data_IF_390084124636
#
_entry.id   IF_390084124636
#
_cell.length_a   1.000
_cell.length_b   1.000
_cell.length_c   1.000
_cell.angle_alpha   90.00
_cell.angle_beta   90.00
_cell.angle_gamma   90.00
#
_symmetry.space_group_name_H-M   'P 1'
#
loop_
_entity.id
_entity.type
_entity.pdbx_description
1 polymer ?
#
# COMPACT_ATOMS: atom_id res chain seq x y z
N UNK A 1 9.22 27.04 -22.09
CA UNK A 1 9.34 26.71 -20.90
C UNK A 1 10.31 25.04 -20.76
N UNK A 2 11.22 25.07 -20.23
CA UNK A 2 12.31 24.19 -19.95
C UNK A 2 11.76 23.47 -18.43
N UNK A 3 11.30 22.48 -19.04
CA UNK A 3 10.98 21.81 -17.55
C UNK A 3 12.31 21.56 -16.81
N UNK A 4 12.48 21.65 -15.86
CA UNK A 4 13.70 21.62 -14.90
C UNK A 4 13.66 20.24 -14.48
N UNK A 5 14.51 19.02 -15.07
CA UNK A 5 14.52 17.97 -14.87
C UNK A 5 14.83 18.14 -12.91
N UNK A 6 14.03 17.64 -12.22
CA UNK A 6 13.67 17.66 -10.53
C UNK A 6 14.70 16.00 -10.48
N UNK A 7 15.79 16.38 -10.25
CA UNK A 7 16.49 14.88 -9.53
C UNK A 7 16.48 14.67 -8.47
N UNK A 8 16.52 13.57 -8.14
CA UNK A 8 16.21 13.17 -6.50
C UNK A 8 17.29 12.01 -6.05
N UNK A 9 17.42 12.30 -5.38
CA UNK A 9 18.46 11.66 -4.67
C UNK A 9 18.12 10.00 -4.54
N UNK A 10 18.98 8.79 -4.43
CA UNK A 10 18.69 7.99 -4.31
C UNK A 10 17.97 7.38 -2.69
N UNK A 11 18.49 8.69 -2.07
CA UNK A 11 18.58 8.74 -0.20
C UNK A 11 16.79 8.63 -0.07
N UNK A 12 16.06 9.90 -1.08
CA UNK A 12 14.80 10.17 -0.74
C UNK A 12 13.91 9.42 -0.89
N UNK A 13 14.24 7.89 -2.40
CA UNK A 13 13.65 7.12 -2.83
C UNK A 13 13.44 6.48 -1.27
N UNK A 14 14.85 6.01 -0.71
CA UNK A 14 14.91 4.84 0.21
C UNK A 14 14.44 5.06 1.16
N UNK A 15 14.25 6.32 1.75
CA UNK A 15 13.64 7.30 2.86
C UNK A 15 12.06 6.63 3.00
N UNK A 16 11.55 6.98 1.46
CA UNK A 16 10.02 7.02 1.83
C UNK A 16 9.56 5.00 1.17
N UNK A 17 10.65 4.65 0.86
CA UNK A 17 10.66 3.33 0.78
C UNK A 17 10.73 2.61 2.35
N UNK A 18 11.73 3.23 2.78
CA UNK A 18 11.88 2.53 4.60
C UNK A 18 10.88 2.58 5.62
N UNK A 19 10.02 4.01 5.04
CA UNK A 19 8.63 4.80 5.97
C UNK A 19 7.37 3.13 5.61
N UNK A 20 7.56 3.08 4.16
CA UNK A 20 6.25 2.73 3.81
C UNK A 20 6.37 0.71 4.63
N UNK A 21 7.40 0.14 4.23
CA UNK A 21 8.38 -1.20 4.99
C UNK A 21 8.32 -1.31 6.71
N UNK A 22 8.44 0.41 7.37
CA UNK A 22 7.75 0.23 8.78
C UNK A 22 6.32 0.18 9.21
N UNK A 23 5.64 0.88 8.15
CA UNK A 23 4.56 0.88 8.41
C UNK A 23 3.63 -0.35 7.94
N UNK A 24 4.21 -0.99 6.67
CA UNK A 24 3.63 -2.55 6.36
C UNK A 24 4.22 -3.79 7.71
N UNK A 25 5.11 -3.54 8.15
CA UNK A 25 5.28 -4.30 9.40
C UNK A 25 5.33 -3.91 11.15
N UNK A 26 4.22 -2.55 11.05
CA UNK A 26 3.39 -2.32 11.98
C UNK A 26 2.50 -3.34 12.87
N UNK A 27 2.84 -3.74 14.35
CA UNK A 27 1.95 -5.17 14.92
C UNK A 27 0.54 -5.26 14.12
N UNK A 28 -0.04 -3.69 14.94
CA UNK A 28 -1.58 -3.89 14.29
C UNK A 28 -1.75 -4.04 12.60
N UNK A 29 -1.16 -3.51 11.97
CA UNK A 29 -1.24 -3.81 10.61
C UNK A 29 -0.96 -5.12 9.96
N UNK A 30 -0.04 -5.97 10.74
CA UNK A 30 0.59 -7.29 10.41
C UNK A 30 -0.74 -8.17 10.45
N UNK A 31 -1.32 -7.67 11.67
CA UNK A 31 -2.61 -8.83 12.12
C UNK A 31 -3.51 -8.84 11.26
N UNK A 32 -3.91 -7.20 10.54
CA UNK A 32 -4.89 -7.67 9.57
C UNK A 32 -4.60 -7.55 8.54
N UNK A 33 -3.47 -7.57 7.97
CA UNK A 33 -2.67 -8.90 6.86
C UNK A 33 -3.04 -9.91 6.87
N UNK A 34 -2.89 -10.50 8.47
CA UNK A 34 -3.13 -11.73 8.54
C UNK A 34 -3.91 -12.46 8.90
N UNK A 35 -5.43 -11.54 9.13
CA UNK A 35 -6.85 -11.42 8.73
C UNK A 35 -7.03 -12.24 7.34
N UNK A 36 -6.59 -10.97 6.69
CA UNK A 36 -6.31 -11.24 4.61
C UNK A 36 -5.91 -12.45 4.53
N UNK A 37 -4.72 -12.92 4.77
CA UNK A 37 -4.03 -13.98 4.42
C UNK A 37 -5.00 -15.25 5.02
N UNK A 38 -5.43 -15.50 5.58
CA UNK A 38 -6.17 -16.37 6.48
C UNK A 38 -7.45 -16.78 5.79
N UNK A 39 -7.92 -15.97 4.74
CA UNK A 39 -8.94 -16.06 4.13
C UNK A 39 -8.59 -17.23 2.69
N UNK A 40 -9.40 -18.12 2.48
CA UNK A 40 -8.98 -19.25 1.66
C UNK A 40 -9.09 -18.62 0.42
N UNK A 41 -10.17 -18.21 0.04
CA UNK A 41 -10.27 -18.15 -1.29
C UNK A 41 -10.14 -16.44 -2.04
N UNK A 42 -9.14 -16.49 -3.19
CA UNK A 42 -8.90 -14.85 -3.62
C UNK A 42 -10.08 -14.16 -3.91
N UNK A 43 -11.59 -14.51 -4.13
CA UNK A 43 -11.99 -13.39 -4.15
C UNK A 43 -12.97 -13.12 -3.05
N UNK A 44 -12.58 -13.88 -1.05
CA UNK A 44 -12.97 -13.43 -0.28
C UNK A 44 -11.91 -12.19 -0.10
N UNK A 45 -10.78 -12.67 -0.75
CA UNK A 45 -9.57 -11.53 0.05
C UNK A 45 -9.86 -10.15 -0.71
N UNK A 46 -10.35 -10.21 -1.81
CA UNK A 46 -10.47 -9.30 -2.69
C UNK A 46 -11.58 -8.29 -2.05
N UNK A 47 -13.01 -9.07 -1.44
CA UNK A 47 -13.80 -7.98 -0.66
C UNK A 47 -13.13 -7.52 0.25
N UNK A 48 -12.39 -8.43 1.02
CA UNK A 48 -11.74 -7.94 2.49
C UNK A 48 -11.02 -6.73 2.09
N UNK A 49 -10.30 -6.60 1.39
CA UNK A 49 -9.45 -5.45 0.95
C UNK A 49 -10.41 -3.93 0.51
N UNK A 50 -11.34 -4.48 -0.54
CA UNK A 50 -12.73 -3.49 -0.92
C UNK A 50 -13.43 -2.78 0.05
N UNK A 51 -13.62 -3.88 1.14
CA UNK A 51 -14.69 -3.30 2.02
C UNK A 51 -13.61 -2.85 3.12
N UNK A 52 -12.91 -3.20 3.69
CA UNK A 52 -12.27 -2.93 5.30
C UNK A 52 -10.59 -2.86 5.20
N UNK A 53 -9.70 -3.15 3.97
CA UNK A 53 -8.07 -2.76 4.44
C UNK A 53 -8.31 -1.59 3.74
N UNK A 54 -8.87 -0.78 2.73
CA UNK A 54 -8.88 0.40 2.37
C UNK A 54 -9.51 1.74 2.95
N UNK A 55 -10.73 1.14 4.27
CA UNK A 55 -11.60 1.52 4.75
C UNK A 55 -10.94 1.75 6.27
N UNK A 56 -10.62 3.55 5.99
CA UNK A 56 -9.82 4.29 7.66
C UNK A 56 -10.40 3.42 8.80
N UNK A 57 -11.59 3.52 8.58
CA UNK A 57 -12.38 3.33 10.07
C UNK A 57 -12.34 2.32 10.93
N UNK A 58 -12.28 1.10 9.93
CA UNK A 58 -11.92 -0.23 9.97
C UNK A 58 -10.90 -0.80 10.61
N UNK A 59 -9.47 0.27 9.70
CA UNK A 59 -7.94 -0.17 10.32
C UNK A 59 -7.96 0.67 11.77
N UNK A 60 -8.40 1.95 11.78
CA UNK A 60 -8.38 2.60 13.26
C UNK A 60 -9.38 1.77 14.35
N UNK A 61 -10.10 1.24 14.08
CA UNK A 61 -10.83 0.36 14.66
C UNK A 61 -10.26 -1.53 15.38
N UNK A 62 -9.20 -1.53 14.72
CA UNK A 62 -8.43 -2.72 14.29
C UNK A 62 -6.81 -2.09 15.39
N UNK A 63 -7.04 -0.95 15.36
CA UNK A 63 -5.62 -0.13 16.12
C UNK A 63 -4.57 0.42 15.14
N UNK A 64 -4.95 0.28 13.43
CA UNK A 64 -4.21 0.88 13.06
C UNK A 64 -4.14 2.26 12.23
N UNK A 65 -3.30 2.98 12.59
CA UNK A 65 -3.27 4.10 12.75
C UNK A 65 -2.66 4.83 11.39
N UNK A 66 -3.60 4.88 10.00
CA UNK A 66 -2.55 5.01 8.93
C UNK A 66 -1.92 6.21 8.59
N UNK A 67 -0.65 6.33 8.90
CA UNK A 67 -0.13 8.14 8.00
C UNK A 67 -0.56 8.92 7.13
N UNK A 68 -0.85 9.79 7.44
CA UNK A 68 -1.66 10.76 6.43
C UNK A 68 -1.34 10.73 4.93
N UNK A 69 0.11 10.51 4.84
CA UNK A 69 0.59 10.53 3.52
C UNK A 69 0.87 8.96 2.90
N UNK A 70 0.38 8.05 4.00
CA UNK A 70 0.46 6.37 2.88
C UNK A 70 -1.09 6.24 2.78
N UNK A 71 -1.20 5.53 1.34
CA UNK A 71 -2.09 5.63 0.78
C UNK A 71 -2.21 3.76 0.74
N UNK A 72 -3.53 3.56 1.56
CA UNK A 72 -3.72 1.89 1.18
C UNK A 72 -4.83 1.78 0.09
N UNK A 73 -4.77 1.14 -0.68
CA UNK A 73 -5.23 0.90 -2.31
C UNK A 73 -5.13 -0.05 -2.92
N UNK A 74 -6.36 -0.18 -3.94
CA UNK A 74 -6.06 -1.29 -5.09
C UNK A 74 -5.40 -0.97 -6.30
N UNK A 75 -5.05 -1.74 -7.18
CA UNK A 75 -4.15 -1.72 -7.97
C UNK A 75 -4.70 -2.51 -9.10
N UNK A 76 -4.15 -2.38 -10.80
CA UNK A 76 -4.13 -3.39 -11.25
C UNK A 76 -2.74 -3.40 -11.85
N UNK A 77 -2.60 -5.01 -12.15
CA UNK A 77 -0.97 -4.91 -13.13
C UNK A 77 -1.50 -4.72 -14.73
N UNK A 78 -0.57 -4.19 -15.92
CA UNK A 78 -0.79 -4.22 -17.06
C UNK A 78 -1.59 -5.27 -17.34
N UNK A 79 -1.64 -6.51 -17.63
CA UNK A 79 -1.99 -7.51 -17.86
C UNK A 79 -3.82 -7.77 -17.43
N UNK A 80 -4.09 -6.61 -17.23
CA UNK A 80 -5.52 -6.17 -16.03
C UNK A 80 -5.75 -6.77 -14.92
N UNK A 81 -4.62 -8.11 -14.27
CA UNK A 81 -4.79 -9.28 -13.12
C UNK A 81 -4.68 -7.78 -12.35
N UNK A 82 -5.79 -8.15 -10.89
CA UNK A 82 -6.18 -7.20 -9.92
C UNK A 82 -4.74 -7.78 -8.79
N UNK A 83 -4.34 -6.56 -8.27
CA UNK A 83 -3.57 -7.00 -7.44
C UNK A 83 -4.23 -7.11 -5.81
N UNK A 84 -3.65 -7.66 -5.39
CA UNK A 84 -4.50 -7.82 -3.50
C UNK A 84 -4.50 -6.47 -2.95
N UNK A 85 -3.38 -5.59 -2.59
CA UNK A 85 -3.53 -4.32 -2.73
C UNK A 85 -1.97 -3.39 -2.51
N UNK A 86 -2.13 -1.98 -2.34
CA UNK A 86 -0.47 -1.76 -2.55
C UNK A 86 -0.88 -0.57 -1.05
N UNK A 87 0.37 -0.35 -1.02
CA UNK A 87 0.78 0.78 -0.16
C UNK A 87 1.51 1.75 -1.32
N UNK A 88 0.81 2.94 -1.19
CA UNK A 88 1.52 4.42 -2.09
C UNK A 88 1.76 5.25 -0.97
N UNK A 89 3.12 5.73 -1.36
CA UNK A 89 3.47 7.46 -0.87
C UNK A 89 3.77 8.60 -2.25
N UNK A 90 3.43 9.68 -1.93
CA UNK A 90 4.30 10.36 -2.62
C UNK A 90 5.06 11.12 -2.32
N UNK A 91 6.41 11.15 -3.15
CA UNK A 91 7.22 12.28 -2.86
C UNK A 91 7.36 13.80 -2.73
N UNK A 92 8.01 14.28 -1.88
CA UNK A 92 7.76 16.06 -1.53
C UNK A 92 6.99 17.05 -2.73
N UNK A 93 7.48 16.32 -4.17
CA UNK A 93 6.84 17.09 -5.36
C UNK A 93 5.50 16.74 -5.61
N UNK A 94 4.64 15.82 -4.85
CA UNK A 94 3.65 15.19 -5.03
C UNK A 94 3.12 14.68 -6.00
N UNK A 95 4.49 14.25 -6.82
CA UNK A 95 3.87 13.75 -8.38
C UNK A 95 4.48 12.21 -8.98
N UNK A 96 5.85 12.18 -7.81
CA UNK A 96 6.18 10.88 -8.05
C UNK A 96 5.63 10.35 -6.87
N UNK A 97 5.97 9.10 -6.58
CA UNK A 97 5.64 8.02 -5.42
C UNK A 97 6.53 6.91 -5.53
N UNK A 98 6.69 6.27 -4.42
CA UNK A 98 6.78 4.95 -4.13
C UNK A 98 5.44 4.19 -3.91
N UNK A 99 5.46 2.78 -4.32
CA UNK A 99 4.63 1.54 -4.32
C UNK A 99 5.15 0.65 -4.16
N UNK A 100 4.70 -0.47 -2.74
CA UNK A 100 5.15 -1.79 -2.67
C UNK A 100 3.64 -2.19 -2.82
N UNK A 101 3.98 -3.12 -3.67
CA UNK A 101 2.64 -4.10 -4.26
C UNK A 101 2.44 -5.05 -3.18
N UNK A 102 1.60 -5.64 -2.66
CA UNK A 102 1.35 -7.02 -2.41
C UNK A 102 0.34 -7.60 -3.00
N UNK A 103 0.79 -8.76 -3.68
CA UNK A 103 0.06 -9.88 -4.29
C UNK A 103 -0.39 -10.95 -3.24
N UNK A 104 -0.86 -12.37 -4.41
CA UNK A 104 -1.50 -13.43 -3.45
C UNK A 104 -0.28 -14.96 -3.91
N UNK A 105 0.59 -14.21 -5.11
CA UNK A 105 1.29 -15.36 -5.88
C UNK A 105 0.44 -16.41 -6.86
N UNK A 106 -1.03 -15.59 -6.64
CA UNK A 106 -1.41 -16.94 -7.84
C UNK A 106 -1.45 -16.52 -9.14
N UNK A 107 -0.69 -17.32 -9.68
CA UNK A 107 -0.56 -16.85 -11.17
C UNK A 107 -1.83 -17.75 -12.18
#
# INVERSE_FOLDING_TARGET
>A
MTQSLVTYTEDELKSVYAELISFYNDEPFQKVVAELFSIPDRSGRFEFVKEQLINKEYLLAKGVDVPEDIIVQRSYFYDNRPTLFCLTKYLQDKKRKVTITIDDGAF
#
